data_IF_638885169568
#
_entry.id   IF_638885169568
#
_cell.length_a   1.000
_cell.length_b   1.000
_cell.length_c   1.000
_cell.angle_alpha   90.00
_cell.angle_beta   90.00
_cell.angle_gamma   90.00
#
_symmetry.space_group_name_H-M   'P 1'
#
loop_
_entity.id
_entity.type
_entity.pdbx_description
1 polymer ?
#
# COMPACT_ATOMS: atom_id res chain seq x y z
N UNK A 1 3.74 9.78 -21.26
CA UNK A 1 4.65 9.03 -20.54
C UNK A 1 4.50 8.91 -19.19
N UNK A 2 3.82 7.83 -18.84
CA UNK A 2 3.60 7.88 -17.27
C UNK A 2 4.95 7.74 -16.00
N UNK A 3 4.82 8.64 -15.31
CA UNK A 3 6.15 8.90 -14.63
C UNK A 3 6.42 7.98 -13.42
N UNK A 4 7.39 7.46 -13.73
CA UNK A 4 7.76 6.92 -12.08
C UNK A 4 8.38 7.49 -11.00
N UNK A 5 8.25 6.90 -10.07
CA UNK A 5 8.97 7.96 -8.61
C UNK A 5 10.30 6.76 -8.45
N UNK A 6 11.48 8.00 -8.50
CA UNK A 6 12.55 7.20 -8.32
C UNK A 6 13.26 7.85 -7.17
N UNK A 7 12.75 8.91 -6.26
CA UNK A 7 13.12 9.39 -5.05
C UNK A 7 12.46 9.47 -4.16
N UNK A 8 10.97 9.22 -4.04
CA UNK A 8 9.81 8.95 -3.11
C UNK A 8 9.31 7.86 -2.84
N UNK A 9 9.09 7.39 -1.43
CA UNK A 9 8.57 6.00 -0.83
C UNK A 9 7.61 6.42 -0.36
N UNK A 10 6.86 7.54 -0.29
CA UNK A 10 5.79 7.60 0.70
C UNK A 10 4.92 7.82 -0.82
N UNK A 11 3.37 7.04 0.23
CA UNK A 11 2.17 6.77 -0.89
C UNK A 11 1.63 7.76 -0.66
N UNK A 12 1.63 8.78 0.09
CA UNK A 12 0.48 10.08 0.20
C UNK A 12 1.15 11.11 -1.23
N UNK A 13 2.68 11.12 -1.12
CA UNK A 13 3.54 11.91 -1.97
C UNK A 13 3.14 11.82 -3.27
N UNK A 14 3.28 9.92 -3.22
CA UNK A 14 3.00 9.13 -4.32
C UNK A 14 1.96 10.05 -5.52
N UNK A 15 0.81 9.35 -4.60
CA UNK A 15 -0.60 9.64 -4.90
C UNK A 15 -1.01 10.72 -5.40
N UNK A 16 -0.19 12.07 -4.80
CA UNK A 16 -0.64 13.45 -4.78
C UNK A 16 0.25 14.04 -6.11
N UNK A 17 1.70 13.51 -6.09
CA UNK A 17 2.18 13.79 -7.70
C UNK A 17 1.83 12.59 -9.00
N UNK A 18 0.95 12.25 -8.58
CA UNK A 18 0.27 11.73 -9.91
C UNK A 18 1.25 10.16 -10.65
N UNK A 19 1.98 9.67 -9.88
CA UNK A 19 3.13 9.34 -9.99
C UNK A 19 2.61 7.42 -10.58
N UNK A 20 2.59 6.87 -11.35
CA UNK A 20 2.17 5.26 -11.34
C UNK A 20 2.73 4.44 -9.66
N UNK A 21 1.39 3.91 -9.58
CA UNK A 21 1.22 3.16 -8.62
C UNK A 21 0.99 1.79 -9.29
N UNK A 22 1.96 0.58 -8.60
CA UNK A 22 1.87 -0.81 -8.99
C UNK A 22 1.07 -1.18 -7.93
N UNK A 23 -0.42 -1.33 -8.02
CA UNK A 23 -1.09 -1.34 -7.36
C UNK A 23 -1.60 -3.05 -6.96
N UNK A 24 -0.80 -3.30 -5.21
CA UNK A 24 -0.83 -4.29 -4.30
C UNK A 24 -1.82 -4.32 -3.46
N UNK A 25 -2.50 -3.28 -3.23
CA UNK A 25 -3.88 -3.20 -2.40
C UNK A 25 -4.85 -4.16 -1.72
N UNK A 26 -5.44 -5.41 -2.51
CA UNK A 26 -5.96 -6.09 -2.71
C UNK A 26 -5.10 -7.36 -1.60
N UNK A 27 -3.65 -7.88 -2.12
CA UNK A 27 -2.93 -8.58 -1.06
C UNK A 27 -2.83 -8.19 0.46
N UNK A 28 -2.78 -6.73 0.68
CA UNK A 28 -2.58 -6.02 2.18
C UNK A 28 -3.91 -6.11 2.54
N UNK A 29 -5.24 -5.85 1.86
CA UNK A 29 -6.30 -5.95 2.54
C UNK A 29 -6.59 -7.47 3.17
N UNK A 30 -6.53 -8.44 2.05
CA UNK A 30 -6.54 -9.74 2.93
C UNK A 30 -5.73 -9.96 4.55
N UNK A 31 -3.71 -8.92 4.06
CA UNK A 31 -3.06 -9.44 5.22
C UNK A 31 -3.61 -8.72 6.37
N UNK A 32 -4.64 -7.71 6.50
CA UNK A 32 -5.02 -7.15 7.77
C UNK A 32 -5.88 -7.77 8.26
N UNK A 33 -7.20 -8.21 7.17
CA UNK A 33 -8.46 -8.55 7.31
C UNK A 33 -8.57 -9.95 7.74
N UNK A 34 -7.59 -11.20 7.27
CA UNK A 34 -7.60 -12.44 7.19
C UNK A 34 -7.36 -12.54 8.79
N UNK A 35 -8.12 -13.83 9.65
CA UNK A 35 -7.69 -13.87 10.82
C UNK A 35 -7.36 -15.49 10.97
N UNK A 36 -6.78 -15.69 10.49
CA UNK A 36 -5.47 -17.21 10.15
C UNK A 36 -4.49 -16.46 10.27
N UNK A 37 -4.01 -15.13 9.55
CA UNK A 37 -2.68 -14.74 9.07
C UNK A 37 -3.22 -12.88 10.25
N UNK A 38 -4.55 -12.39 10.94
CA UNK A 38 -4.20 -11.23 11.67
C UNK A 38 -3.72 -11.61 12.96
N UNK A 39 -2.32 -11.06 13.31
CA UNK A 39 -1.80 -11.53 14.89
C UNK A 39 -0.70 -12.26 14.69
N UNK A 40 -0.04 -12.77 13.41
CA UNK A 40 1.13 -13.75 13.10
C UNK A 40 1.93 -12.56 12.19
N UNK A 41 3.63 -12.87 12.76
CA UNK A 41 4.15 -12.54 12.28
C UNK A 41 4.88 -12.40 11.06
N UNK A 42 4.63 -11.12 10.20
CA UNK A 42 4.69 -11.07 8.95
C UNK A 42 6.58 -10.76 8.18
N UNK A 43 6.96 -11.87 7.86
CA UNK A 43 8.52 -11.65 7.21
C UNK A 43 8.15 -11.23 5.70
N UNK A 44 9.39 -9.91 5.83
CA UNK A 44 8.83 -9.16 4.58
C UNK A 44 10.12 -9.73 4.12
N UNK A 45 10.73 -10.67 3.25
CA UNK A 45 11.95 -10.94 2.78
C UNK A 45 12.83 -9.54 2.41
N UNK A 46 14.13 -9.81 2.47
CA UNK A 46 15.27 -8.58 2.28
C UNK A 46 15.59 -8.03 0.88
N UNK A 47 14.45 -8.37 -0.27
CA UNK A 47 15.33 -7.89 -1.47
C UNK A 47 15.57 -5.85 -1.43
N UNK A 48 16.85 -5.63 -2.18
CA UNK A 48 17.13 -4.20 -1.80
C UNK A 48 15.64 -4.09 -3.03
N UNK A 49 15.12 -2.66 -2.78
CA UNK A 49 14.74 -1.81 -4.04
C UNK A 49 13.14 -2.23 -4.16
N UNK A 50 12.77 -4.00 -3.47
CA UNK A 50 11.61 -4.61 -3.34
C UNK A 50 10.42 -3.36 -3.01
N UNK A 51 10.33 -1.72 -2.62
CA UNK A 51 9.33 -1.29 -2.41
C UNK A 51 8.80 -1.65 -0.94
N UNK A 52 9.46 -2.15 0.09
CA UNK A 52 9.29 -2.59 1.21
C UNK A 52 8.62 -0.81 1.84
N UNK A 53 9.68 -0.21 1.57
CA UNK A 53 9.10 1.29 2.63
C UNK A 53 7.98 1.98 1.81
N UNK A 54 7.72 2.29 0.66
CA UNK A 54 6.01 2.27 -0.33
C UNK A 54 5.08 1.39 0.30
N UNK A 55 5.46 0.22 0.57
CA UNK A 55 4.47 -0.76 1.49
C UNK A 55 4.06 0.00 2.92
N UNK A 56 4.92 -0.02 3.33
CA UNK A 56 4.46 0.71 4.91
C UNK A 56 4.17 1.87 4.88
N UNK A 57 4.39 3.04 3.98
CA UNK A 57 3.73 4.07 3.85
C UNK A 57 2.50 3.62 3.23
N UNK A 58 1.84 3.03 2.03
CA UNK A 58 0.81 2.55 2.23
C UNK A 58 0.34 2.06 3.30
N UNK A 59 0.19 0.94 4.60
CA UNK A 59 -0.25 0.47 5.02
C UNK A 59 -0.80 1.65 6.14
N UNK A 60 0.00 2.45 6.41
CA UNK A 60 0.42 3.48 7.63
C UNK A 60 -1.31 4.10 7.02
N UNK A 61 -0.98 4.58 5.74
CA UNK A 61 -2.65 5.63 5.08
C UNK A 61 -3.99 4.49 4.96
N UNK A 62 -3.88 3.34 4.81
CA UNK A 62 -4.77 2.60 5.02
C UNK A 62 -4.97 2.33 6.54
N UNK A 63 -4.48 2.23 8.35
CA UNK A 63 -4.76 2.45 9.31
C UNK A 63 -5.04 4.27 9.53
N UNK A 64 -4.78 5.22 8.70
CA UNK A 64 -5.26 6.56 9.00
C UNK A 64 -6.41 6.53 8.51
N UNK A 65 -6.97 5.55 7.92
CA UNK A 65 -8.49 5.88 7.18
C UNK A 65 -8.19 6.79 6.02
N UNK A 66 -7.40 7.17 5.20
CA UNK A 66 -7.24 7.75 4.19
C UNK A 66 -7.30 7.39 2.99
N UNK A 67 -9.21 7.00 2.82
CA UNK A 67 -9.47 6.43 1.86
C UNK A 67 -9.52 7.25 0.26
N UNK A 68 -9.46 8.50 0.60
CA UNK A 68 -8.97 9.81 -0.41
C UNK A 68 -8.10 9.46 -1.45
N UNK A 69 -7.02 8.39 -0.60
CA UNK A 69 -5.78 8.46 -1.71
C UNK A 69 -5.67 6.90 -2.20
N UNK A 70 -6.56 6.04 -1.67
CA UNK A 70 -6.83 4.30 -2.73
C UNK A 70 -7.79 4.74 -4.32
N UNK A 71 -8.29 5.59 -4.58
CA UNK A 71 -9.87 5.73 -5.46
C UNK A 71 -8.75 5.12 -6.66
N UNK A 72 -9.92 4.18 -7.33
CA UNK A 72 -9.61 3.21 -8.41
C UNK A 72 -8.45 2.60 -8.05
N UNK A 73 -7.79 2.18 -6.74
CA UNK A 73 -7.18 0.88 -6.31
C UNK A 73 -8.04 -0.39 -5.92
N UNK A 74 -7.51 -1.27 -5.72
CA UNK A 74 -8.06 -2.66 -5.77
C UNK A 74 -8.78 -2.39 -4.07
N UNK A 75 -8.46 -2.16 -3.04
CA UNK A 75 -8.79 -1.73 -1.45
C UNK A 75 -9.99 -0.91 -1.34
N UNK A 76 -10.14 0.05 -2.12
CA UNK A 76 -11.32 1.02 -2.19
C UNK A 76 -12.30 0.24 -2.56
N UNK A 77 -12.45 -1.16 -3.45
CA UNK A 77 -13.62 -1.44 -2.98
C UNK A 77 -14.60 -2.49 -2.16
N UNK A 78 -12.87 -2.71 -1.00
CA UNK A 78 -13.29 -3.43 0.13
C UNK A 78 -13.41 -3.34 1.21
N UNK A 79 -13.79 -3.64 2.19
CA UNK A 79 -14.33 -2.91 3.63
C UNK A 79 -12.78 -3.22 4.37
N UNK A 80 -12.40 -2.31 4.92
CA UNK A 80 -11.35 -2.80 5.97
C UNK A 80 -11.23 -1.72 7.34
N UNK A 81 -12.85 -1.16 7.49
CA UNK A 81 -12.87 -0.29 8.76
C UNK A 81 -12.61 -1.06 10.17
#
# INVERSE_FOLDING_TARGET
>A
MANIAQDTADFAELRGMGYIYVDKTEPLHRLITARDIGGKLFFVSRPRRFGKSLMISTLKCIFQGRRDLFAGLAIDKLDYD
#
